data_IF_499581935292
#
_entry.id   IF_499581935292
#
_cell.length_a   1.000
_cell.length_b   1.000
_cell.length_c   1.000
_cell.angle_alpha   90.00
_cell.angle_beta   90.00
_cell.angle_gamma   90.00
#
_symmetry.space_group_name_H-M   'P 1'
#
loop_
_entity.id
_entity.type
_entity.pdbx_description
1 polymer ?
#
# COMPACT_ATOMS: atom_id res chain seq x y z
N UNK A 1 -9.96 15.43 -2.80
CA UNK A 1 -9.15 14.48 -4.26
C UNK A 1 -10.83 13.44 -4.15
N UNK A 2 -10.66 13.26 -5.74
CA UNK A 2 -11.56 12.21 -5.90
C UNK A 2 -10.65 11.40 -7.08
N UNK A 3 -11.03 9.67 -6.37
CA UNK A 3 -10.72 8.42 -7.36
C UNK A 3 -12.01 7.87 -7.75
N UNK A 4 -12.17 7.71 -9.08
CA UNK A 4 -12.74 6.81 -9.66
C UNK A 4 -12.24 5.50 -10.10
N UNK A 5 -12.36 4.11 -9.79
CA UNK A 5 -12.07 2.91 -10.35
C UNK A 5 -12.90 2.42 -10.87
N UNK A 6 -12.40 2.14 -12.16
CA UNK A 6 -13.41 1.46 -13.13
C UNK A 6 -13.13 0.05 -13.11
N UNK A 7 -13.65 -1.06 -13.80
CA UNK A 7 -13.59 -2.56 -13.61
C UNK A 7 -12.25 -2.75 -14.89
N UNK A 8 -11.88 -1.92 -15.83
CA UNK A 8 -10.32 -1.95 -16.48
C UNK A 8 -9.35 -1.96 -15.72
N UNK A 9 -9.07 -0.66 -14.82
CA UNK A 9 -8.14 -0.38 -14.11
C UNK A 9 -7.88 -1.17 -13.19
N UNK A 10 -8.69 -1.61 -12.51
CA UNK A 10 -8.78 -2.54 -11.46
C UNK A 10 -7.85 -3.35 -11.35
N UNK A 11 -6.87 -4.29 -11.94
CA UNK A 11 -6.10 -5.03 -12.58
C UNK A 11 -4.43 -4.28 -11.94
N UNK A 12 -4.56 -2.84 -12.44
CA UNK A 12 -3.40 -1.45 -12.49
C UNK A 12 -3.47 -0.80 -11.34
N UNK A 13 -4.75 -0.79 -10.61
CA UNK A 13 -4.89 -0.61 -9.14
C UNK A 13 -4.05 -1.07 -7.89
N UNK A 14 -2.99 -0.66 -7.44
CA UNK A 14 -1.71 -0.92 -6.75
C UNK A 14 -1.70 -0.16 -5.79
N UNK A 15 -1.01 -0.57 -4.68
CA UNK A 15 -0.93 -0.02 -3.23
C UNK A 15 -0.42 1.50 -3.65
N UNK A 16 0.38 1.83 -4.60
CA UNK A 16 1.24 3.24 -4.93
C UNK A 16 -0.39 4.03 -5.54
N UNK A 17 -1.05 3.79 -5.76
CA UNK A 17 -2.11 4.52 -6.39
C UNK A 17 -2.82 4.68 -4.98
N UNK A 18 -3.08 3.95 -3.88
CA UNK A 18 -4.22 4.32 -2.85
C UNK A 18 -2.75 5.27 -2.33
N UNK A 19 -1.62 5.03 -2.31
CA UNK A 19 -0.72 5.38 -1.19
C UNK A 19 -0.35 7.22 -1.86
N UNK A 20 -0.74 7.41 -3.22
CA UNK A 20 -0.75 8.59 -3.55
C UNK A 20 -1.93 9.11 -3.55
N UNK A 21 -2.77 8.52 -3.50
CA UNK A 21 -4.08 9.17 -3.22
C UNK A 21 -4.50 9.62 -1.98
N UNK A 22 -4.18 8.88 -0.91
CA UNK A 22 -3.68 9.59 0.56
C UNK A 22 -2.91 10.43 0.84
N UNK A 23 -1.73 10.45 0.25
CA UNK A 23 -1.03 11.42 0.77
C UNK A 23 -0.96 12.64 -0.16
N UNK A 24 -1.52 12.27 -1.21
CA UNK A 24 -1.98 13.92 -2.07
C UNK A 24 -3.07 14.13 -1.69
N UNK A 25 -4.05 13.65 -0.54
CA UNK A 25 -5.53 14.30 -0.26
C UNK A 25 -5.13 15.04 0.79
N UNK A 26 -5.47 16.52 0.54
CA UNK A 26 -5.15 17.56 1.34
C UNK A 26 -6.54 17.89 2.51
N UNK A 27 -7.67 17.08 2.79
CA UNK A 27 -8.78 16.56 3.33
C UNK A 27 -9.41 16.07 3.46
N UNK A 28 -9.99 15.45 2.61
CA UNK A 28 -11.10 14.06 2.04
C UNK A 28 -11.04 13.86 0.99
N UNK A 29 -10.30 12.53 0.81
CA UNK A 29 -10.13 11.50 -0.39
C UNK A 29 -11.84 10.47 -0.22
N UNK A 30 -12.16 10.64 -1.51
CA UNK A 30 -13.17 9.85 -1.75
C UNK A 30 -13.35 8.96 -2.63
N UNK A 31 -13.90 7.82 -2.58
CA UNK A 31 -13.07 6.97 -3.60
C UNK A 31 -14.31 6.45 -4.14
N UNK A 32 -14.86 5.87 -5.45
CA UNK A 32 -16.22 5.46 -5.55
C UNK A 32 -15.52 4.26 -6.41
N UNK A 33 -16.32 3.19 -6.34
CA UNK A 33 -16.24 1.98 -7.31
C UNK A 33 -17.36 1.12 -7.21
N UNK A 34 -17.29 0.14 -7.55
CA UNK A 34 -18.75 -1.21 -7.50
C UNK A 34 -18.06 -2.12 -6.24
N UNK A 35 -19.22 -2.59 -5.63
CA UNK A 35 -19.18 -3.60 -4.66
C UNK A 35 -17.75 -4.90 -5.16
N UNK A 36 -17.81 -5.46 -5.94
CA UNK A 36 -16.84 -6.40 -7.28
C UNK A 36 -15.72 -6.00 -6.86
N UNK A 37 -15.52 -4.74 -7.28
CA UNK A 37 -14.09 -4.34 -7.50
C UNK A 37 -13.11 -3.57 -6.13
N UNK A 38 -14.70 -3.62 -5.17
CA UNK A 38 -13.63 -3.24 -3.83
C UNK A 38 -13.01 -4.57 -3.17
N UNK A 39 -13.74 -5.54 -3.34
CA UNK A 39 -13.60 -6.23 -3.22
C UNK A 39 -12.15 -7.03 -3.46
N UNK A 40 -12.35 -6.96 -5.24
CA UNK A 40 -10.79 -7.76 -5.87
C UNK A 40 -9.50 -6.68 -5.38
N UNK A 41 -10.14 -4.96 -5.77
CA UNK A 41 -8.92 -4.61 -4.93
C UNK A 41 -8.24 -4.75 -3.61
N UNK A 42 -9.09 -4.85 -2.50
CA UNK A 42 -8.95 -5.10 -0.93
C UNK A 42 -7.91 -6.64 -0.99
N UNK A 43 -8.75 -7.42 -1.56
CA UNK A 43 -8.08 -8.88 -1.95
C UNK A 43 -6.81 -9.36 -2.11
N UNK A 44 -6.61 -8.07 -3.27
CA UNK A 44 -4.91 -7.64 -4.15
C UNK A 44 -3.99 -6.87 -3.00
N UNK A 45 -4.67 -6.04 -2.21
CA UNK A 45 -4.15 -5.28 -1.44
C UNK A 45 -3.28 -6.06 0.11
N UNK A 46 -2.14 -6.72 -0.49
CA UNK A 46 -1.61 -7.86 0.80
C UNK A 46 -0.03 -6.62 1.19
N UNK A 47 0.17 -7.03 2.39
CA UNK A 47 1.23 -6.39 2.79
C UNK A 47 2.29 -7.08 2.49
N UNK A 48 3.18 -6.72 1.82
CA UNK A 48 4.08 -6.87 1.45
C UNK A 48 5.69 -6.49 1.92
N UNK A 49 5.48 -7.33 3.07
CA UNK A 49 6.73 -7.89 3.95
C UNK A 49 8.00 -8.24 3.42
N UNK A 50 9.13 -7.11 3.10
CA UNK A 50 10.31 -8.18 2.72
C UNK A 50 10.82 -8.95 4.24
N UNK A 51 10.56 -9.92 4.45
CA UNK A 51 11.60 -10.46 5.41
C UNK A 51 13.05 -10.31 4.97
N UNK A 52 13.42 -10.54 3.96
CA UNK A 52 15.03 -10.08 3.87
C UNK A 52 15.44 -9.00 4.13
N UNK A 53 14.88 -7.76 3.73
CA UNK A 53 15.79 -6.50 3.88
C UNK A 53 14.93 -6.24 5.38
N UNK A 54 14.28 -7.12 6.11
CA UNK A 54 13.92 -6.55 7.56
C UNK A 54 15.26 -7.39 8.39
N UNK A 55 15.45 -8.49 7.94
CA UNK A 55 16.55 -9.58 8.36
C UNK A 55 17.65 -8.49 8.57
N UNK A 56 18.10 -7.76 7.19
CA UNK A 56 19.33 -7.07 7.11
C UNK A 56 19.61 -5.81 7.61
N UNK A 57 18.50 -5.34 7.83
CA UNK A 57 18.22 -3.84 8.56
C UNK A 57 18.59 -4.41 10.12
N UNK A 58 17.73 -5.70 10.65
CA UNK A 58 17.71 -6.07 11.93
C UNK A 58 19.46 -6.24 12.43
N UNK A 59 20.12 -7.12 11.08
CA UNK A 59 21.65 -6.95 11.67
C UNK A 59 22.21 -6.22 11.68
N UNK A 60 21.83 -5.59 10.63
CA UNK A 60 22.75 -4.06 10.87
C UNK A 60 22.77 -2.99 12.35
N UNK A 61 21.61 -3.00 12.36
CA UNK A 61 21.03 -2.11 13.62
C UNK A 61 21.73 -2.69 14.93
N UNK A 62 21.32 -3.79 14.95
CA UNK A 62 21.92 -4.74 15.96
C UNK A 62 23.09 -4.65 16.18
N UNK A 63 24.39 -4.59 14.75
CA UNK A 63 25.84 -4.05 15.31
C UNK A 63 26.51 -3.01 15.43
N UNK A 64 25.21 -1.98 15.07
CA UNK A 64 25.63 0.06 15.68
C UNK A 64 24.69 -0.15 17.21
N UNK A 65 23.47 -0.72 17.79
CA UNK A 65 23.63 -0.84 19.09
C UNK A 65 24.80 -1.35 19.99
N UNK A 66 25.39 -1.69 20.15
CA UNK A 66 25.99 -2.98 21.14
C UNK A 66 25.23 -3.56 22.15
N UNK A 67 24.09 -4.04 21.52
CA UNK A 67 22.93 -4.77 22.14
C UNK A 67 23.77 -6.16 22.87
N UNK A 68 24.47 -6.28 23.74
CA UNK A 68 25.55 -7.77 24.11
C UNK A 68 24.54 -8.68 24.53
#
# INVERSE_FOLDING_TARGET
>A
MKVVITNEIEEMVSHNIFYTAITRAKEKLKIYWSPETEKRVLENMKVQFNDKDYRLFKEKFKSELNLT
#
